data_IF_328844642037
#
_entry.id   IF_328844642037
#
_cell.length_a   1.000
_cell.length_b   1.000
_cell.length_c   1.000
_cell.angle_alpha   90.00
_cell.angle_beta   90.00
_cell.angle_gamma   90.00
#
_symmetry.space_group_name_H-M   'P 1'
#
loop_
_entity.id
_entity.type
_entity.pdbx_description
1 polymer ?
#
# COMPACT_ATOMS: atom_id res chain seq x y z
N UNK A 1 -15.94 -8.27 21.33
CA UNK A 1 -16.20 -6.75 20.72
C UNK A 1 -15.46 -6.66 19.34
N UNK A 2 -15.82 -6.37 17.92
CA UNK A 2 -15.18 -6.94 17.07
C UNK A 2 -14.24 -5.56 16.69
N UNK A 3 -13.14 -5.97 16.82
CA UNK A 3 -12.01 -4.98 16.47
C UNK A 3 -11.87 -5.41 14.77
N UNK A 4 -12.67 -4.29 14.40
CA UNK A 4 -12.63 -4.00 13.03
C UNK A 4 -11.33 -2.27 12.94
N UNK A 5 -9.94 -2.66 11.97
CA UNK A 5 -9.38 -1.69 11.41
C UNK A 5 -9.44 -1.63 10.19
N UNK A 6 -9.63 0.01 10.34
CA UNK A 6 -9.61 0.44 9.08
C UNK A 6 -8.57 0.06 8.20
N UNK A 7 -8.52 0.10 6.80
CA UNK A 7 -7.38 0.32 6.17
C UNK A 7 -7.66 1.32 5.15
N UNK A 8 -6.13 1.99 5.48
CA UNK A 8 -5.67 3.27 4.57
C UNK A 8 -4.69 2.81 3.62
N UNK A 9 -5.02 3.45 2.07
CA UNK A 9 -3.47 3.28 1.13
C UNK A 9 -2.36 4.12 1.66
N UNK A 10 -1.81 3.40 1.63
CA UNK A 10 -0.41 4.21 1.81
C UNK A 10 -0.40 5.75 1.52
N UNK A 11 -0.88 6.41 0.85
CA UNK A 11 -0.76 7.62 0.32
C UNK A 11 -1.71 8.28 0.93
N UNK A 12 -3.30 7.68 1.11
CA UNK A 12 -4.22 8.42 2.30
C UNK A 12 -3.54 8.40 3.76
N UNK A 13 -2.77 7.48 4.13
CA UNK A 13 -1.80 7.37 5.46
C UNK A 13 -0.68 8.60 5.67
N UNK A 14 -0.49 8.63 4.76
CA UNK A 14 0.78 9.61 4.35
C UNK A 14 0.29 11.07 4.80
N UNK A 15 -0.52 11.10 3.55
CA UNK A 15 -1.28 12.53 3.70
C UNK A 15 -2.43 12.95 4.84
N UNK A 16 -2.51 11.96 6.23
CA UNK A 16 -3.39 12.22 6.95
C UNK A 16 -1.64 12.47 7.88
N UNK A 17 -1.09 11.85 7.96
CA UNK A 17 0.13 11.89 8.74
C UNK A 17 0.28 13.24 9.05
N UNK A 18 1.08 13.53 7.22
CA UNK A 18 1.38 14.99 6.97
C UNK A 18 0.37 16.36 7.19
N UNK A 19 -0.83 16.04 6.96
CA UNK A 19 -2.02 16.86 7.62
C UNK A 19 -2.08 17.11 9.11
N UNK A 20 -1.83 16.42 9.80
CA UNK A 20 -2.12 16.17 11.39
C UNK A 20 -0.88 16.60 11.78
N UNK A 21 0.33 16.12 11.37
CA UNK A 21 1.66 17.52 11.93
C UNK A 21 1.64 18.70 11.43
N UNK A 22 1.15 19.01 10.24
CA UNK A 22 0.98 20.30 9.94
C UNK A 22 0.08 21.31 10.94
N UNK A 23 -1.12 20.67 11.56
CA UNK A 23 -2.26 21.02 12.05
C UNK A 23 -1.44 21.32 13.68
N UNK A 24 -1.38 20.43 13.97
CA UNK A 24 -0.03 20.34 15.63
C UNK A 24 1.05 22.11 15.40
N UNK A 25 1.85 21.78 14.04
CA UNK A 25 2.83 22.94 14.35
C UNK A 25 2.32 24.27 14.02
N UNK A 26 1.15 24.23 13.26
CA UNK A 26 -0.04 25.54 13.24
C UNK A 26 -0.57 26.20 14.50
N UNK A 27 -1.17 25.09 15.20
CA UNK A 27 -1.39 25.34 16.79
C UNK A 27 -0.62 25.80 17.63
N UNK A 28 0.52 25.46 17.31
CA UNK A 28 1.82 25.51 18.52
C UNK A 28 2.15 27.16 17.98
N UNK A 29 1.69 27.97 17.13
CA UNK A 29 2.50 29.03 16.50
C UNK A 29 3.78 28.86 15.64
N UNK A 30 4.60 27.74 16.05
CA UNK A 30 5.82 27.33 15.06
C UNK A 30 5.70 27.53 13.80
N UNK A 31 6.22 28.86 12.68
CA UNK A 31 6.40 28.44 11.40
C UNK A 31 7.65 27.82 10.98
N UNK A 32 8.59 27.74 11.86
CA UNK A 32 9.76 26.62 11.82
C UNK A 32 9.82 25.69 10.73
N UNK A 33 10.98 25.24 10.29
CA UNK A 33 11.26 24.22 9.21
C UNK A 33 10.79 23.02 10.43
N UNK A 34 10.18 21.66 10.19
CA UNK A 34 10.30 20.89 10.73
C UNK A 34 10.41 19.73 9.61
N UNK A 35 11.54 19.14 10.39
CA UNK A 35 12.53 17.82 9.74
C UNK A 35 11.28 16.42 9.49
N UNK A 36 10.51 16.55 10.92
CA UNK A 36 9.47 15.34 10.61
C UNK A 36 8.06 15.78 9.72
N UNK A 37 7.76 16.84 9.44
CA UNK A 37 7.48 17.34 7.94
C UNK A 37 8.06 17.17 6.46
N UNK A 38 9.36 17.47 6.46
CA UNK A 38 10.16 17.10 5.31
C UNK A 38 10.42 15.76 5.38
N UNK A 39 10.35 14.91 6.08
CA UNK A 39 10.64 13.35 6.10
C UNK A 39 9.13 13.17 5.41
N UNK A 40 8.55 12.93 5.59
CA UNK A 40 6.48 12.54 5.87
C UNK A 40 6.20 12.71 4.20
N UNK A 41 6.87 14.18 4.04
CA UNK A 41 6.46 14.75 2.90
C UNK A 41 7.58 14.18 1.83
N UNK A 42 8.71 14.03 1.97
CA UNK A 42 9.66 13.32 1.14
C UNK A 42 9.16 11.55 0.78
N UNK A 43 8.87 11.03 1.84
CA UNK A 43 8.21 9.66 1.64
C UNK A 43 6.75 9.44 0.59
N UNK A 44 6.33 10.63 0.58
CA UNK A 44 4.49 10.60 0.11
C UNK A 44 5.04 11.28 -1.58
N UNK A 45 6.20 11.84 -1.97
CA UNK A 45 6.82 12.32 -2.73
C UNK A 45 7.28 11.40 -3.36
N UNK A 46 7.86 9.94 -2.72
CA UNK A 46 8.45 9.10 -2.97
C UNK A 46 7.40 7.94 -4.26
N UNK A 47 6.15 8.19 -2.84
CA UNK A 47 5.16 7.31 -2.84
C UNK A 47 4.12 7.81 -4.64
N UNK A 48 4.39 8.48 -4.85
CA UNK A 48 3.64 9.58 -5.92
C UNK A 48 4.00 9.14 -7.08
N UNK A 49 5.48 9.57 -6.97
CA UNK A 49 6.13 9.20 -8.19
C UNK A 49 6.30 8.10 -8.72
N UNK A 50 6.00 6.97 -7.92
CA UNK A 50 6.44 5.70 -8.29
C UNK A 50 5.00 5.66 -8.93
N UNK A 51 3.96 5.66 -8.68
CA UNK A 51 2.31 5.74 -9.29
C UNK A 51 2.54 6.46 -10.50
N UNK A 52 3.01 7.57 -10.70
CA UNK A 52 3.04 8.48 -11.92
C UNK A 52 3.96 8.02 -12.86
N UNK A 53 5.01 7.54 -12.55
CA UNK A 53 6.09 6.61 -13.29
C UNK A 53 5.36 5.51 -13.88
N UNK A 54 4.89 4.98 -13.40
CA UNK A 54 3.76 3.58 -13.83
C UNK A 54 2.85 4.02 -15.05
N UNK A 55 2.14 5.16 -14.26
CA UNK A 55 0.88 5.84 -15.52
C UNK A 55 1.77 6.48 -16.44
N UNK A 56 2.90 6.77 -16.22
CA UNK A 56 3.56 7.77 -17.41
C UNK A 56 4.02 6.82 -18.90
N UNK A 57 3.45 7.13 -20.21
CA UNK A 57 3.79 6.40 -21.06
C UNK A 57 5.03 7.10 -21.73
N UNK A 58 5.91 6.83 -21.33
CA UNK A 58 7.58 6.66 -21.88
C UNK A 58 8.49 8.58 -21.88
N UNK A 59 7.39 9.32 -21.38
CA UNK A 59 8.33 10.57 -21.59
C UNK A 59 8.72 11.78 -20.47
N UNK A 60 8.52 10.55 -18.75
CA UNK A 60 8.40 11.61 -17.80
C UNK A 60 10.37 11.46 -17.88
N UNK A 61 10.19 13.31 -17.20
CA UNK A 61 11.49 12.88 -16.72
C UNK A 61 11.65 13.16 -15.12
N UNK A 62 13.01 12.76 -14.45
CA UNK A 62 13.12 13.14 -13.21
C UNK A 62 12.33 14.63 -12.39
N UNK A 63 12.95 15.55 -12.99
CA UNK A 63 12.09 16.78 -12.70
C UNK A 63 10.59 17.02 -12.79
N UNK A 64 10.21 16.08 -13.82
CA UNK A 64 8.43 16.19 -14.29
C UNK A 64 7.99 15.38 -12.78
N UNK A 65 8.74 14.22 -12.84
CA UNK A 65 7.93 13.65 -11.93
C UNK A 65 7.84 13.93 -10.34
N UNK A 66 8.77 14.78 -9.99
CA UNK A 66 9.21 15.52 -8.73
C UNK A 66 8.47 16.75 -8.48
N UNK A 67 8.24 17.58 -9.68
CA UNK A 67 7.04 18.69 -9.72
C UNK A 67 5.91 18.05 -9.75
N UNK A 68 5.39 17.25 -10.67
CA UNK A 68 3.97 16.20 -10.23
C UNK A 68 3.75 15.80 -9.19
N UNK A 69 4.63 15.32 -8.41
CA UNK A 69 4.04 14.57 -7.31
C UNK A 69 3.79 15.85 -6.35
N UNK A 70 4.76 16.92 -5.77
CA UNK A 70 4.68 17.80 -4.92
C UNK A 70 3.55 18.73 -5.08
N UNK A 71 2.88 19.11 -6.37
CA UNK A 71 1.93 19.80 -6.63
C UNK A 71 0.76 18.87 -6.19
N UNK A 72 0.61 17.66 -6.78
CA UNK A 72 -0.36 16.80 -6.27
C UNK A 72 -0.54 16.67 -4.42
N UNK A 73 0.73 16.97 -3.82
CA UNK A 73 0.86 16.84 -2.46
C UNK A 73 0.31 18.24 -1.66
N UNK A 74 1.45 19.11 -2.48
CA UNK A 74 0.50 20.54 -1.91
C UNK A 74 -1.17 20.68 -2.33
N UNK A 75 -1.73 19.88 -2.93
CA UNK A 75 -3.20 20.31 -3.33
C UNK A 75 -4.11 19.70 -2.49
N UNK A 76 -3.44 18.25 -2.61
CA UNK A 76 -4.63 17.57 -1.48
C UNK A 76 -3.99 18.14 -0.26
N UNK A 77 -3.04 18.25 0.64
CA UNK A 77 -2.76 18.50 1.72
C UNK A 77 -3.68 19.59 2.25
N UNK A 78 -3.98 20.88 0.69
CA UNK A 78 -4.68 22.13 0.86
C UNK A 78 -5.97 21.70 1.12
N UNK A 79 -6.54 20.71 0.25
CA UNK A 79 -7.63 20.56 0.24
C UNK A 79 -8.44 19.83 1.28
N UNK A 80 -7.23 18.78 2.31
CA UNK A 80 -7.99 18.36 3.42
C UNK A 80 -7.25 19.14 5.14
N UNK A 81 -6.84 20.22 4.78
CA UNK A 81 -6.43 21.23 5.82
C UNK A 81 -7.70 22.67 5.77
N UNK A 82 -8.17 22.40 4.79
CA UNK A 82 -9.53 23.62 4.55
C UNK A 82 -8.83 25.03 4.31
N UNK A 83 -9.44 26.15 5.58
CA UNK A 83 -9.10 26.98 5.97
C UNK A 83 -7.70 27.20 6.43
N UNK A 84 -6.58 26.27 6.75
CA UNK A 84 -5.44 26.78 7.08
C UNK A 84 -4.67 26.80 6.44
N UNK A 85 -4.02 28.18 6.41
CA UNK A 85 -2.95 28.13 5.33
C UNK A 85 -1.42 27.51 6.11
N UNK A 86 -0.95 26.96 5.27
CA UNK A 86 0.34 26.68 5.30
C UNK A 86 1.39 26.23 4.17
N UNK A 87 2.99 26.86 4.42
CA UNK A 87 3.36 26.99 3.13
C UNK A 87 4.51 25.51 2.91
N UNK A 88 3.55 24.62 2.14
CA UNK A 88 4.79 23.66 1.82
C UNK A 88 6.16 23.87 0.60
N UNK A 89 5.90 24.80 0.68
CA UNK A 89 7.17 25.55 -0.77
C UNK A 89 8.63 25.10 -0.41
N UNK A 90 9.23 25.75 1.14
CA UNK A 90 9.96 25.39 1.81
C UNK A 90 10.62 23.56 2.25
N UNK A 91 9.69 22.99 1.88
CA UNK A 91 9.87 21.70 1.62
C UNK A 91 10.27 20.77 0.70
N UNK A 92 9.33 21.10 -0.49
CA UNK A 92 9.63 21.08 -1.76
C UNK A 92 10.75 21.26 -2.61
N UNK A 93 11.73 22.03 -2.27
CA UNK A 93 13.02 22.19 -2.93
C UNK A 93 14.16 21.33 -2.36
N UNK A 94 13.90 21.35 -0.91
CA UNK A 94 15.26 20.41 -0.35
C UNK A 94 14.86 18.78 -0.70
N UNK A 95 13.63 18.72 -1.02
CA UNK A 95 13.08 16.70 -0.79
C UNK A 95 13.38 16.88 -2.71
N UNK A 96 12.90 17.87 -3.44
CA UNK A 96 13.06 17.83 -4.68
C UNK A 96 14.75 17.41 -5.43
N UNK A 97 15.84 18.13 -4.60
CA UNK A 97 17.17 18.13 -4.29
C UNK A 97 17.40 16.59 -3.74
N UNK A 98 16.83 16.18 -3.29
CA UNK A 98 17.52 14.97 -2.08
C UNK A 98 16.86 14.07 -3.21
N UNK A 99 15.50 13.97 -3.97
CA UNK A 99 14.83 12.58 -4.29
C UNK A 99 15.72 12.67 -6.50
N UNK A 100 16.64 13.60 -6.39
CA UNK A 100 16.82 13.58 -7.71
C UNK A 100 17.33 12.52 -8.41
N UNK A 101 18.09 11.71 -7.86
CA UNK A 101 18.69 10.67 -8.11
C UNK A 101 17.42 9.31 -7.87
N UNK A 102 16.68 9.07 -6.80
CA UNK A 102 15.45 8.50 -6.33
C UNK A 102 15.05 8.30 -7.86
N UNK A 103 14.63 9.33 -8.30
CA UNK A 103 13.75 10.01 -9.77
C UNK A 103 14.12 9.15 -10.69
N UNK A 104 15.61 9.69 -10.87
CA UNK A 104 16.05 8.48 -12.52
C UNK A 104 16.14 6.97 -12.06
N UNK A 105 16.50 6.88 -11.21
CA UNK A 105 16.31 5.27 -10.38
C UNK A 105 14.92 4.62 -11.10
N UNK A 106 13.77 5.46 -10.35
CA UNK A 106 12.47 4.89 -10.78
C UNK A 106 12.26 4.64 -11.76
N UNK A 107 12.38 5.37 -12.74
CA UNK A 107 12.45 5.89 -14.40
C UNK A 107 13.13 4.70 -14.93
N UNK A 108 14.53 4.65 -14.62
CA UNK A 108 14.86 2.82 -15.00
C UNK A 108 14.52 1.93 -14.76
N UNK A 109 14.39 1.69 -13.81
CA UNK A 109 13.73 0.45 -12.95
C UNK A 109 12.04 0.45 -14.21
N UNK A 110 11.58 1.70 -14.37
CA UNK A 110 9.75 1.62 -14.88
C UNK A 110 10.25 1.18 -16.29
N UNK A 111 10.70 1.82 -16.99
CA UNK A 111 11.44 1.00 -18.47
C UNK A 111 12.16 -0.73 -18.41
N UNK A 112 13.08 -0.99 -17.54
CA UNK A 112 13.36 -2.13 -17.61
C UNK A 112 12.05 -2.82 -16.95
N UNK A 113 11.36 -2.73 -16.38
CA UNK A 113 9.78 -3.51 -15.97
C UNK A 113 9.30 -3.81 -17.19
N UNK A 114 8.75 -2.47 -17.81
CA UNK A 114 8.28 -2.38 -19.28
C UNK A 114 9.01 -3.40 -20.48
N UNK A 115 9.91 -3.41 -20.59
CA UNK A 115 10.68 -4.47 -21.02
C UNK A 115 10.48 -5.57 -20.73
N UNK A 116 10.67 -6.00 -19.72
CA UNK A 116 10.80 -7.35 -19.20
C UNK A 116 9.29 -7.69 -19.06
N UNK A 117 8.33 -7.02 -19.13
CA UNK A 117 7.27 -7.21 -19.82
C UNK A 117 6.24 -7.25 -20.98
N UNK A 118 7.41 -6.71 -22.07
CA UNK A 118 7.11 -7.22 -23.78
C UNK A 118 8.17 -8.24 -23.89
N UNK A 119 9.08 -9.13 -22.84
CA UNK A 119 9.19 -10.32 -23.04
C UNK A 119 8.47 -11.71 -22.10
N UNK A 120 7.82 -10.75 -21.80
CA UNK A 120 6.95 -12.38 -21.17
C UNK A 120 7.68 -12.83 -20.55
N UNK A 121 8.80 -12.04 -19.19
CA UNK A 121 9.30 -12.56 -18.32
C UNK A 121 8.52 -12.28 -16.57
N UNK A 122 7.70 -10.83 -16.74
CA UNK A 122 7.17 -11.04 -15.81
C UNK A 122 5.36 -10.26 -16.47
N UNK A 123 4.41 -11.33 -15.61
CA UNK A 123 3.27 -11.07 -15.53
C UNK A 123 2.47 -10.04 -16.36
N UNK A 124 2.08 -9.46 -17.25
CA UNK A 124 0.62 -8.35 -17.77
C UNK A 124 -0.33 -8.98 -16.47
N UNK A 125 -0.37 -8.77 -15.49
CA UNK A 125 -1.69 -8.70 -14.81
C UNK A 125 -1.77 -7.13 -14.71
N UNK A 126 -3.00 -6.72 -15.13
CA UNK A 126 -4.11 -5.64 -14.50
C UNK A 126 -4.94 -7.32 -13.53
N UNK A 127 -5.72 -6.79 -12.89
CA UNK A 127 -6.83 -7.64 -12.14
C UNK A 127 -7.47 -8.73 -12.95
N UNK A 128 -6.96 -10.20 -12.14
CA UNK A 128 -7.46 -11.42 -13.03
C UNK A 128 -9.56 -11.31 -12.88
N UNK A 129 -9.40 -11.47 -14.03
CA UNK A 129 -11.41 -11.23 -14.71
C UNK A 129 -11.48 -13.02 -14.42
N UNK A 130 -11.41 -13.57 -13.05
CA UNK A 130 -11.68 -14.63 -12.62
C UNK A 130 -12.57 -14.77 -11.68
N UNK A 131 -13.89 -14.68 -11.39
CA UNK A 131 -15.57 -15.20 -11.71
C UNK A 131 -15.80 -15.47 -9.88
N UNK A 132 -15.28 -14.43 -9.14
CA UNK A 132 -16.05 -14.13 -7.95
C UNK A 132 -15.86 -12.84 -7.67
N UNK A 133 -16.73 -11.75 -7.00
CA UNK A 133 -16.07 -10.46 -6.16
C UNK A 133 -15.58 -11.03 -5.28
N UNK A 134 -14.58 -11.23 -4.96
CA UNK A 134 -13.85 -11.04 -3.70
C UNK A 134 -13.24 -9.86 -3.38
N UNK A 135 -12.84 -8.90 -2.49
CA UNK A 135 -13.02 -7.77 -1.82
C UNK A 135 -11.14 -7.80 -1.89
N UNK A 136 -10.46 -8.59 -2.71
CA UNK A 136 -8.80 -8.52 -2.72
C UNK A 136 -8.47 -9.80 -3.99
N UNK A 137 -7.09 -9.01 -4.54
CA UNK A 137 -6.77 -10.02 -5.17
C UNK A 137 -5.57 -10.34 -4.97
N UNK A 138 -4.35 -11.44 -5.14
CA UNK A 138 -3.70 -12.20 -5.02
C UNK A 138 -2.13 -11.74 -5.70
N UNK A 139 -1.20 -10.90 -5.78
CA UNK A 139 -0.16 -10.71 -6.60
C UNK A 139 1.30 -12.09 -6.05
N UNK A 140 1.47 -12.78 -7.15
CA UNK A 140 2.93 -13.67 -7.33
C UNK A 140 3.98 -12.16 -7.24
N UNK A 141 5.05 -12.20 -6.52
CA UNK A 141 6.36 -11.44 -6.77
C UNK A 141 7.21 -12.15 -7.13
N UNK A 142 7.86 -12.14 -8.26
CA UNK A 142 9.30 -13.08 -9.30
C UNK A 142 8.86 -12.68 -10.20
N UNK A 143 9.71 -13.75 -11.06
CA UNK A 143 9.79 -13.71 -12.28
C UNK A 143 9.33 -15.21 -12.83
N UNK A 144 8.25 -14.91 -14.16
CA UNK A 144 7.26 -16.47 -14.21
C UNK A 144 8.16 -17.55 -14.77
N UNK A 145 9.70 -17.52 -14.64
CA UNK A 145 10.14 -18.50 -15.24
C UNK A 145 11.74 -19.42 -14.01
N UNK A 146 10.93 -18.15 -13.27
CA UNK A 146 11.76 -18.13 -11.65
C UNK A 146 11.21 -18.47 -10.80
N UNK A 147 11.75 -19.15 -9.67
CA UNK A 147 11.44 -18.98 -7.74
C UNK A 147 10.26 -17.97 -7.67
N UNK A 148 8.75 -18.17 -7.29
CA UNK A 148 8.38 -17.24 -6.78
C UNK A 148 8.83 -16.71 -5.59
N UNK A 149 9.17 -15.59 -4.86
CA UNK A 149 9.87 -15.15 -3.90
C UNK A 149 8.54 -14.91 -2.69
N UNK A 150 7.73 -14.23 -3.20
CA UNK A 150 6.24 -13.80 -2.40
C UNK A 150 5.12 -14.37 -3.14
N UNK A 151 3.97 -14.52 -2.08
CA UNK A 151 2.53 -13.85 -2.57
C UNK A 151 2.28 -12.91 -1.80
N UNK A 152 1.54 -12.30 -2.25
CA UNK A 152 1.01 -10.76 -1.63
C UNK A 152 -0.81 -10.87 -1.81
N UNK A 153 -1.61 -10.80 -1.25
CA UNK A 153 -3.27 -10.38 -1.51
C UNK A 153 -3.41 -8.83 -1.21
N UNK A 154 -3.42 -8.65 -1.95
CA UNK A 154 -3.97 -6.73 -1.49
C UNK A 154 -5.19 -6.54 -1.28
N UNK A 155 -6.45 -5.33 -0.71
CA UNK A 155 -7.28 -5.55 -1.02
C UNK A 155 -7.59 -5.00 -2.19
N UNK A 156 -9.27 -5.04 -3.00
CA UNK A 156 -9.25 -4.45 -3.75
C UNK A 156 -9.66 -2.89 -3.74
N UNK A 157 -9.53 -1.90 -4.73
CA UNK A 157 -9.11 -0.29 -4.18
C UNK A 157 -10.56 0.16 -3.98
N UNK A 158 -11.41 -0.34 -2.56
CA UNK A 158 -12.38 0.26 -2.10
C UNK A 158 -12.12 0.04 -0.83
N UNK A 159 -12.34 1.12 0.00
CA UNK A 159 -12.53 1.51 1.50
C UNK A 159 -12.64 -0.22 2.44
N UNK A 160 -11.54 -0.32 3.31
CA UNK A 160 -11.75 -2.33 3.76
C UNK A 160 -10.81 -1.86 4.92
N UNK A 161 -12.09 -2.88 5.44
CA UNK A 161 -11.15 -3.23 7.63
C UNK A 161 -10.80 -4.66 6.90
N UNK A 162 -10.21 -4.76 7.98
CA UNK A 162 -9.51 -5.79 8.77
C UNK A 162 -10.50 -6.24 9.66
N UNK A 163 -10.53 -7.94 9.93
CA UNK A 163 -11.64 -8.56 11.13
C UNK A 163 -10.76 -9.67 11.07
N UNK A 164 -10.12 -9.25 12.40
CA UNK A 164 -9.13 -10.15 12.94
C UNK A 164 -9.93 -11.24 13.90
N UNK A 165 -11.26 -11.06 13.96
CA UNK A 165 -11.89 -12.17 14.88
C UNK A 165 -12.45 -13.11 13.82
N UNK A 166 -12.59 -13.23 13.03
CA UNK A 166 -12.78 -14.07 11.78
C UNK A 166 -11.78 -15.18 11.66
N UNK A 167 -11.00 -15.11 12.36
CA UNK A 167 -9.50 -15.67 11.80
C UNK A 167 -8.91 -16.00 13.02
N UNK A 168 -9.75 -15.99 14.67
CA UNK A 168 -8.70 -16.66 15.91
C UNK A 168 -8.64 -17.85 16.05
N UNK A 169 -9.62 -18.48 15.33
CA UNK A 169 -9.69 -20.26 15.60
C UNK A 169 -8.62 -20.77 14.55
N UNK A 170 -8.09 -19.84 13.51
CA UNK A 170 -7.83 -20.91 12.33
C UNK A 170 -6.00 -20.44 12.69
N UNK A 171 -5.49 -19.07 13.32
CA UNK A 171 -4.15 -18.80 13.28
C UNK A 171 -3.84 -18.21 14.66
N UNK A 172 -2.40 -17.57 14.95
CA UNK A 172 -2.11 -16.65 16.16
C UNK A 172 -1.58 -15.00 15.41
N UNK A 173 -2.43 -14.55 16.13
CA UNK A 173 -1.74 -13.04 15.44
C UNK A 173 -0.57 -12.77 16.41
N UNK A 174 0.09 -12.19 16.81
CA UNK A 174 1.02 -11.25 17.18
C UNK A 174 1.00 -10.15 16.72
N UNK A 175 1.72 -9.50 17.42
CA UNK A 175 2.15 -7.34 17.26
C UNK A 175 0.50 -7.03 18.07
N UNK A 176 0.78 -5.68 18.66
CA UNK A 176 0.12 -4.68 19.17
C UNK A 176 -0.05 -3.93 18.47
N UNK A 177 0.25 -3.53 17.13
CA UNK A 177 0.39 -3.03 16.32
C UNK A 177 0.92 -3.10 14.97
N UNK A 178 0.72 -2.70 13.37
CA UNK A 178 1.62 -2.93 12.31
C UNK A 178 2.91 -2.78 12.39
N UNK A 179 3.42 -3.73 11.80
CA UNK A 179 2.88 -5.09 11.24
C UNK A 179 2.38 -6.06 12.03
N UNK A 180 1.29 -6.77 11.97
CA UNK A 180 0.75 -7.82 12.68
C UNK A 180 1.80 -9.27 11.63
N UNK A 181 1.52 -10.41 12.48
CA UNK A 181 2.05 -11.24 12.20
C UNK A 181 1.12 -12.33 11.98
N UNK A 182 0.48 -13.25 10.86
CA UNK A 182 -0.68 -14.10 11.81
C UNK A 182 0.00 -15.57 11.28
N UNK A 183 0.86 -16.56 12.28
CA UNK A 183 0.91 -17.67 12.14
C UNK A 183 -0.12 -18.76 12.25
N UNK A 184 0.24 -19.73 11.23
CA UNK A 184 -0.79 -20.84 10.76
C UNK A 184 0.26 -21.73 10.54
N UNK A 185 -0.48 -22.66 11.33
CA UNK A 185 0.31 -24.57 11.57
C UNK A 185 -0.39 -25.37 10.26
N UNK A 186 0.37 -26.09 8.94
CA UNK A 186 0.09 -26.35 8.07
C UNK A 186 0.77 -27.95 8.51
N UNK A 187 0.25 -28.67 8.65
CA UNK A 187 1.07 -30.27 8.81
C UNK A 187 1.80 -30.74 7.88
N UNK A 188 1.65 -29.85 6.74
CA UNK A 188 2.72 -30.63 5.51
C UNK A 188 3.46 -29.61 5.50
N UNK A 189 3.31 -28.22 5.71
CA UNK A 189 5.02 -27.47 5.34
C UNK A 189 5.46 -26.74 6.78
N UNK A 190 4.86 -27.14 8.06
CA UNK A 190 5.03 -26.40 9.33
C UNK A 190 4.64 -25.11 9.35
N UNK A 191 5.20 -24.36 10.33
CA UNK A 191 5.04 -22.64 10.55
C UNK A 191 4.93 -21.94 9.47
N UNK A 192 3.83 -20.93 8.76
CA UNK A 192 3.85 -20.35 7.86
C UNK A 192 3.40 -19.14 8.61
N UNK A 193 4.15 -18.19 8.69
CA UNK A 193 4.20 -16.53 9.03
C UNK A 193 3.76 -15.80 7.82
N UNK A 194 2.10 -15.28 7.80
CA UNK A 194 1.68 -14.04 7.28
C UNK A 194 1.78 -12.81 7.45
N UNK A 195 2.65 -11.58 6.75
CA UNK A 195 2.60 -10.60 8.00
C UNK A 195 1.94 -9.72 7.01
N UNK A 196 0.96 -8.68 8.13
CA UNK A 196 -0.23 -7.99 7.91
C UNK A 196 0.37 -6.49 7.83
N UNK A 197 0.39 -6.05 6.38
CA UNK A 197 1.05 -4.29 6.50
C UNK A 197 0.10 -3.13 6.57
N UNK A 198 0.54 -2.18 7.23
CA UNK A 198 -0.73 -1.16 7.29
C UNK A 198 -1.20 -0.74 6.20
N UNK A 199 -0.90 -0.55 4.94
CA UNK A 199 -1.58 -0.57 3.67
C UNK A 199 -2.88 -1.56 3.53
N UNK A 200 -3.07 -2.85 4.82
CA UNK A 200 -3.83 -3.60 4.56
C UNK A 200 -3.36 -4.96 3.78
N UNK A 201 -2.24 -5.40 3.31
CA UNK A 201 -1.65 -6.05 2.43
C UNK A 201 -1.42 -7.40 3.14
N UNK A 202 -1.48 -8.74 2.94
CA UNK A 202 -1.06 -9.75 3.55
C UNK A 202 0.06 -10.34 2.94
N UNK A 203 1.20 -10.75 2.99
CA UNK A 203 2.46 -11.46 2.93
C UNK A 203 2.96 -12.31 3.63
N UNK A 204 3.64 -13.76 2.64
CA UNK A 204 4.47 -14.07 2.74
C UNK A 204 5.60 -14.44 1.96
N UNK A 205 6.76 -14.32 2.51
CA UNK A 205 7.95 -14.93 1.78
C UNK A 205 7.94 -16.58 1.50
N UNK A 206 8.22 -16.37 0.33
CA UNK A 206 8.09 -17.72 -0.04
C UNK A 206 9.61 -18.85 -0.82
N UNK A 207 10.96 -17.75 -0.07
CA UNK A 207 11.95 -18.31 -0.59
C UNK A 207 12.02 -20.17 -0.04
N UNK A 208 12.44 -20.49 -0.77
CA UNK A 208 13.09 -22.53 -0.78
C UNK A 208 11.76 -23.06 -1.10
N UNK A 209 10.73 -22.60 -1.03
CA UNK A 209 9.05 -23.30 -0.91
C UNK A 209 8.84 -24.82 -2.51
N UNK A 210 8.85 -25.58 -2.08
CA UNK A 210 8.27 -26.72 -3.50
C UNK A 210 7.43 -25.82 -3.68
N UNK A 211 7.47 -26.14 -5.32
CA UNK A 211 6.01 -25.93 -6.10
C UNK A 211 4.74 -26.59 -5.62
N UNK A 212 4.89 -27.97 -4.72
CA UNK A 212 3.79 -28.11 -4.25
C UNK A 212 3.28 -26.88 -2.99
N UNK A 213 3.80 -27.20 -2.37
CA UNK A 213 3.97 -26.23 -1.62
C UNK A 213 3.36 -24.51 -1.80
N UNK A 214 3.71 -24.33 -2.97
CA UNK A 214 3.26 -22.34 -3.55
C UNK A 214 1.67 -22.83 -3.83
N UNK A 215 1.09 -23.60 -3.64
CA UNK A 215 -0.50 -24.11 -4.16
C UNK A 215 -1.01 -24.19 -2.78
N UNK A 216 -0.41 -24.67 -1.88
CA UNK A 216 -1.05 -24.92 -0.94
C UNK A 216 -0.99 -23.38 0.13
N UNK A 217 0.21 -22.66 -0.11
CA UNK A 217 0.49 -21.85 0.76
C UNK A 217 -0.46 -20.76 -0.07
N UNK A 218 -0.97 -20.32 -1.08
CA UNK A 218 -1.69 -19.42 -2.27
C UNK A 218 -3.14 -19.68 -1.49
N UNK A 219 -3.75 -21.00 -1.59
CA UNK A 219 -5.08 -21.54 -1.14
C UNK A 219 -5.32 -21.14 0.36
N UNK A 220 -4.00 -21.02 1.21
CA UNK A 220 -4.27 -20.41 3.29
C UNK A 220 -3.89 -19.02 3.09
N UNK A 221 -3.23 -18.30 2.14
CA UNK A 221 -3.31 -16.70 1.84
C UNK A 221 -4.37 -16.22 1.38
N UNK A 222 -5.52 -16.87 0.44
CA UNK A 222 -6.83 -16.74 -0.16
C UNK A 222 -7.97 -16.82 0.78
N UNK A 223 -8.00 -18.00 2.01
CA UNK A 223 -8.50 -18.10 2.69
C UNK A 223 -8.56 -17.14 3.82
N UNK A 224 -7.16 -16.87 4.31
CA UNK A 224 -7.45 -15.48 5.72
C UNK A 224 -7.23 -14.68 4.86
N UNK A 225 -7.30 -14.09 3.67
CA UNK A 225 -7.76 -13.01 3.11
C UNK A 225 -9.08 -12.76 2.88
N UNK A 226 -9.66 -13.70 2.51
CA UNK A 226 -11.07 -14.01 2.45
C UNK A 226 -12.40 -13.75 3.95
N UNK A 227 -11.58 -13.45 4.92
CA UNK A 227 -11.88 -13.54 5.74
C UNK A 227 -11.77 -12.48 6.61
N UNK A 228 -10.72 -11.73 6.58
CA UNK A 228 -9.53 -10.33 7.19
C UNK A 228 -10.49 -9.51 6.24
N UNK A 229 -10.67 -9.67 5.28
CA UNK A 229 -11.37 -8.91 4.38
C UNK A 229 -12.67 -8.10 4.38
N UNK A 230 -13.05 -7.19 5.00
CA UNK A 230 -14.73 -7.21 5.34
C UNK A 230 -14.88 -5.52 4.85
N UNK A 231 -16.26 -5.36 3.85
CA UNK A 231 -16.33 -4.33 3.10
C UNK A 231 -16.72 -3.65 4.50
N UNK A 232 -16.89 -2.05 4.01
CA UNK A 232 -17.84 -1.25 4.66
C UNK A 232 -19.32 -1.44 5.11
N UNK A 233 -19.31 -2.05 6.05
CA UNK A 233 -21.19 -1.64 6.34
C UNK A 233 -21.61 -0.65 5.59
N UNK A 234 -22.34 -0.89 5.02
CA UNK A 234 -23.50 0.52 4.58
C UNK A 234 -24.48 0.61 5.11
N UNK A 235 -24.64 2.24 5.53
CA UNK A 235 -25.55 2.32 6.96
C UNK A 235 -26.73 2.73 5.89
N UNK A 236 -27.18 1.33 4.82
CA UNK A 236 -28.36 1.87 4.23
C UNK A 236 -29.39 1.07 4.96
N UNK A 237 -30.03 1.45 6.34
CA UNK A 237 -30.74 0.48 7.02
C UNK A 237 -31.31 1.93 7.85
N UNK A 238 -30.95 3.10 7.13
CA UNK A 238 -32.41 4.08 7.29
C UNK A 238 -33.57 4.09 6.70
N UNK A 239 -34.49 3.67 8.14
CA UNK A 239 -36.02 3.81 7.73
C UNK A 239 -37.23 3.11 6.51
N UNK A 240 -37.12 1.94 6.86
CA UNK A 240 -38.64 1.24 6.06
C UNK A 240 -39.42 1.58 7.91
N UNK A 241 -39.79 3.01 7.83
CA UNK A 241 -41.08 3.42 8.03
C UNK A 241 -42.34 4.10 7.64
N UNK A 242 -42.94 3.56 6.63
CA UNK A 242 -44.44 4.06 5.62
C UNK A 242 -45.20 2.66 6.21
#
# INVERSE_FOLDING_TARGET
MIERIEVLSREELLLQTLTDLIRAVVATGTANYNPVIAEVYAEFTRELMVGQAEAAMGLAYPESLLRQAGDAIERRVQERLGEIRFNLSRYKEGVAKALKVPAKEVLALQEDLKQARRQDEIPMYGPNEYGEHTPFWISEVGLKRSEIQALVALPDDRQCYLDFGQIAEDCTRRGEWFPFELIVQDSSIGELVFVVDQNGSIQIHTDNFPAEALSRVRNILKYIAGKIYVEPVSDDSEWVDM
#
